data_IF_608530812577
#
_entry.id   IF_608530812577
#
_cell.length_a   1.000
_cell.length_b   1.000
_cell.length_c   1.000
_cell.angle_alpha   90.00
_cell.angle_beta   90.00
_cell.angle_gamma   90.00
#
_symmetry.space_group_name_H-M   'P 1'
#
loop_
_entity.id
_entity.type
_entity.pdbx_description
1 polymer ?
#
# COMPACT_ATOMS: atom_id res chain seq x y z
N UNK A 1 -2.87 4.30 -3.68
CA UNK A 1 -1.42 4.23 -3.28
C UNK A 1 -1.10 5.87 -2.55
N UNK A 2 -1.25 6.73 -3.38
CA UNK A 2 -0.34 7.71 -3.02
C UNK A 2 -1.00 8.23 -1.35
N UNK A 3 -2.32 8.37 -1.58
CA UNK A 3 -3.48 8.94 -0.78
C UNK A 3 -3.78 8.09 0.31
N UNK A 4 -2.91 6.69 0.30
CA UNK A 4 -3.00 5.57 1.65
C UNK A 4 -1.40 5.90 2.27
N UNK A 5 -0.44 6.65 1.47
CA UNK A 5 1.28 6.66 2.17
C UNK A 5 0.90 7.95 3.20
N UNK A 6 -0.04 8.89 2.81
CA UNK A 6 -0.44 10.18 3.15
C UNK A 6 -1.17 10.01 4.36
N UNK A 7 -2.18 8.74 4.54
CA UNK A 7 -2.76 8.48 5.73
C UNK A 7 -1.92 7.99 6.83
N UNK A 8 -1.03 7.27 5.85
CA UNK A 8 0.52 6.88 7.13
C UNK A 8 1.38 7.76 7.27
N UNK A 9 1.40 8.51 7.28
CA UNK A 9 2.28 9.48 7.64
C UNK A 9 2.04 10.12 8.93
N UNK A 10 0.62 10.03 9.12
CA UNK A 10 -0.30 10.63 10.01
C UNK A 10 0.29 9.72 11.27
N UNK A 11 0.64 8.62 11.17
CA UNK A 11 0.80 7.72 12.29
C UNK A 11 2.72 7.80 12.24
N UNK A 12 3.27 8.79 12.98
CA UNK A 12 4.45 9.17 13.44
C UNK A 12 4.94 8.25 14.78
N UNK A 13 3.92 7.81 15.60
CA UNK A 13 4.52 6.63 16.78
C UNK A 13 3.84 5.38 16.98
N UNK A 14 3.75 4.42 17.05
CA UNK A 14 3.61 3.23 17.50
C UNK A 14 2.95 3.17 18.64
N UNK A 15 1.50 3.72 18.60
CA UNK A 15 0.50 3.33 19.72
C UNK A 15 -0.33 3.32 19.42
N UNK A 16 -1.15 2.27 20.56
CA UNK A 16 -2.42 1.35 20.71
C UNK A 16 -3.40 2.26 20.21
N UNK A 17 -3.38 3.41 19.83
CA UNK A 17 -4.55 4.13 19.30
C UNK A 17 -4.91 4.23 17.72
N UNK A 18 -3.60 3.66 17.15
CA UNK A 18 -3.23 3.62 15.69
C UNK A 18 -2.91 2.09 14.98
N UNK A 19 -3.43 1.45 15.88
CA UNK A 19 -4.08 -0.05 15.81
C UNK A 19 -4.92 -0.04 14.55
N UNK A 20 -6.39 0.76 14.67
CA UNK A 20 -7.40 0.35 14.13
C UNK A 20 -6.94 0.89 12.44
N UNK A 21 -6.25 1.77 13.00
CA UNK A 21 -5.90 2.35 11.51
C UNK A 21 -4.80 1.59 10.70
N UNK A 22 -3.70 1.56 11.34
CA UNK A 22 -3.02 0.25 10.72
C UNK A 22 -3.86 -1.25 9.78
N UNK A 23 -4.99 -1.63 10.60
CA UNK A 23 -5.39 -2.53 10.44
C UNK A 23 -6.37 -2.15 9.16
N UNK A 24 -6.71 -0.97 9.50
CA UNK A 24 -7.94 -0.63 7.72
C UNK A 24 -6.81 -0.10 6.73
N UNK A 25 -5.11 0.68 6.85
CA UNK A 25 -4.71 0.22 5.78
C UNK A 25 -4.24 -0.75 5.36
N UNK A 26 -3.75 -1.67 6.06
CA UNK A 26 -3.65 -2.95 4.99
C UNK A 26 -4.41 -3.80 4.60
N UNK A 27 -5.92 -3.54 5.18
CA UNK A 27 -6.74 -4.24 4.40
C UNK A 27 -7.03 -3.02 3.05
N UNK A 28 -6.68 -1.83 2.83
CA UNK A 28 -7.42 -1.05 1.99
C UNK A 28 -6.16 -1.14 0.36
N UNK A 29 -4.98 -1.51 1.04
CA UNK A 29 -3.70 -1.18 0.48
C UNK A 29 -3.28 -2.28 -0.53
N UNK A 30 -3.86 -3.58 -0.46
CA UNK A 30 -3.51 -4.77 -1.24
C UNK A 30 -4.89 -4.67 -2.57
N UNK A 31 -6.00 -4.70 -2.01
CA UNK A 31 -6.89 -4.10 -3.52
C UNK A 31 -6.58 -3.25 -3.95
N UNK A 32 -6.00 -1.86 -3.54
CA UNK A 32 -5.16 -0.61 -4.33
C UNK A 32 -4.68 -1.10 -5.41
N UNK A 33 -3.62 -1.72 -4.94
CA UNK A 33 -2.27 -2.23 -5.27
C UNK A 33 -2.22 -2.75 -6.77
N UNK A 34 -3.49 -3.65 -6.07
CA UNK A 34 -4.13 -5.30 -7.63
C UNK A 34 -4.51 -4.20 -8.45
N UNK A 35 -5.74 -2.77 -8.65
CA UNK A 35 -6.02 -2.50 -9.37
C UNK A 35 -4.91 -1.55 -9.89
N UNK A 36 -3.58 -1.04 -9.32
CA UNK A 36 -2.82 -0.59 -10.20
C UNK A 36 -2.06 -1.26 -11.16
N UNK A 37 -1.54 -2.76 -10.72
CA UNK A 37 -1.26 -4.00 -11.43
C UNK A 37 -1.71 -4.07 -12.72
N UNK A 38 -3.19 -4.09 -12.52
CA UNK A 38 -4.12 -4.40 -13.63
C UNK A 38 -4.04 -3.19 -14.52
N UNK A 39 -4.21 -1.84 -14.55
CA UNK A 39 -3.41 -0.80 -15.25
C UNK A 39 -2.47 -1.04 -16.14
N UNK A 40 -2.25 -1.77 -17.58
CA UNK A 40 -1.18 -1.82 -18.25
C UNK A 40 0.15 -1.32 -17.74
N UNK A 41 0.96 -1.22 -16.18
CA UNK A 41 2.27 -0.68 -15.96
C UNK A 41 3.04 -1.59 -16.55
N UNK A 42 4.31 -0.21 -17.34
CA UNK A 42 5.40 -0.49 -17.94
C UNK A 42 6.12 -1.66 -16.81
N UNK A 43 7.00 -2.62 -17.74
CA UNK A 43 7.85 -3.62 -17.02
C UNK A 43 8.97 -2.84 -15.83
N UNK A 44 9.07 -1.69 -15.72
CA UNK A 44 9.91 -1.48 -14.62
C UNK A 44 8.93 -1.32 -13.35
N UNK A 45 7.92 -1.15 -13.43
CA UNK A 45 6.85 -1.66 -12.47
C UNK A 45 6.47 -2.61 -11.96
N UNK A 46 6.36 -3.75 -12.85
CA UNK A 46 6.21 -5.20 -12.27
C UNK A 46 6.94 -5.73 -10.82
N UNK A 47 8.30 -5.31 -10.66
CA UNK A 47 9.04 -5.67 -9.93
C UNK A 47 8.31 -5.15 -8.46
N UNK A 48 7.90 -3.82 -8.65
CA UNK A 48 7.19 -2.83 -7.93
C UNK A 48 6.12 -2.95 -6.90
N UNK A 49 5.97 -3.25 -8.35
CA UNK A 49 4.12 -4.02 -7.48
C UNK A 49 4.40 -5.87 -6.71
N UNK A 50 4.94 -6.56 -7.09
CA UNK A 50 5.64 -7.96 -6.64
C UNK A 50 6.07 -7.27 -5.10
N UNK A 51 7.21 -6.63 -5.39
CA UNK A 51 7.75 -6.10 -3.79
C UNK A 51 6.45 -5.56 -3.19
N UNK A 52 5.94 -4.81 -3.55
CA UNK A 52 4.72 -4.18 -2.17
C UNK A 52 3.93 -4.80 -1.99
N UNK A 53 2.91 -6.02 -3.10
CA UNK A 53 2.23 -6.93 -2.75
C UNK A 53 2.66 -7.70 -1.45
N UNK A 54 3.68 -8.13 -2.02
CA UNK A 54 4.69 -9.05 -0.52
C UNK A 54 5.03 -8.57 0.45
N UNK A 55 5.20 -7.79 0.80
CA UNK A 55 4.92 -6.79 2.02
C UNK A 55 3.17 -6.37 2.78
N UNK A 56 2.59 -6.31 1.64
CA UNK A 56 1.13 -6.06 2.12
C UNK A 56 0.41 -7.32 2.48
N UNK A 57 1.04 -8.38 1.91
CA UNK A 57 0.42 -9.38 2.26
C UNK A 57 0.77 -9.76 3.28
N UNK A 58 2.28 -9.79 3.95
CA UNK A 58 2.24 -9.67 5.44
C UNK A 58 1.99 -8.85 6.37
N UNK A 59 1.58 -7.53 6.15
CA UNK A 59 1.05 -6.70 7.05
C UNK A 59 -0.06 -7.40 7.17
N UNK A 60 -1.48 -7.72 6.66
CA UNK A 60 -1.98 -8.47 6.70
C UNK A 60 -2.31 -9.50 7.14
N UNK A 61 -1.65 -10.55 6.99
CA UNK A 61 -1.32 -11.94 7.45
C UNK A 61 -0.62 -11.93 9.03
N UNK A 62 0.06 -10.31 9.49
CA UNK A 62 0.53 -10.36 11.20
C UNK A 62 -0.97 -9.58 11.55
N UNK A 63 -1.96 -8.93 11.06
CA UNK A 63 -2.94 -8.51 11.78
C UNK A 63 -3.82 -9.52 12.40
N UNK A 64 -3.81 -10.36 11.28
CA UNK A 64 -5.12 -11.58 11.57
C UNK A 64 -4.69 -12.68 12.96
N UNK A 65 -3.00 -12.28 13.20
CA UNK A 65 -2.76 -13.37 14.69
C UNK A 65 -3.50 -12.87 15.30
N UNK A 66 -3.57 -13.38 16.84
CA UNK A 66 -4.06 -13.01 18.25
C UNK A 66 -3.42 -12.30 19.17
N UNK A 67 -1.93 -12.12 18.40
CA UNK A 67 -1.35 -10.98 19.14
C UNK A 67 -0.48 -10.62 17.74
N UNK A 68 -0.75 -9.79 17.37
CA UNK A 68 -0.02 -8.86 16.60
C UNK A 68 0.98 -7.92 16.63
N UNK A 69 1.92 -8.67 15.65
CA UNK A 69 3.25 -7.16 15.72
C UNK A 69 3.28 -6.21 15.13
N UNK A 70 2.08 -5.40 15.44
CA UNK A 70 2.09 -3.96 15.17
C UNK A 70 3.58 -3.02 14.36
N UNK A 71 4.21 -3.28 14.86
CA UNK A 71 5.65 -2.84 14.43
C UNK A 71 6.55 -3.54 13.10
N UNK A 72 5.91 -4.26 13.16
CA UNK A 72 6.35 -5.36 11.50
C UNK A 72 5.26 -4.78 10.83
N UNK A 73 3.60 -4.63 10.87
CA UNK A 73 2.91 -3.99 9.97
C UNK A 73 2.67 -2.61 9.78
N UNK A 74 3.24 -1.81 11.01
CA UNK A 74 4.28 -0.69 10.37
C UNK A 74 5.22 -0.40 9.44
N UNK A 75 6.21 -1.23 10.05
CA UNK A 75 7.30 -1.60 8.89
C UNK A 75 6.77 -1.85 7.20
N UNK A 76 6.01 -3.12 7.30
CA UNK A 76 5.65 -3.40 5.95
C UNK A 76 4.83 -2.45 5.23
N UNK A 77 3.98 -1.92 5.50
CA UNK A 77 3.18 -0.81 5.03
C UNK A 77 4.06 0.52 4.96
N UNK A 78 5.12 0.72 5.18
CA UNK A 78 6.19 1.66 5.07
C UNK A 78 6.27 1.53 3.97
N UNK A 79 7.10 0.09 4.22
CA UNK A 79 8.01 -0.17 3.00
C UNK A 79 7.18 -0.39 1.66
N UNK A 80 5.94 -0.93 1.43
CA UNK A 80 5.05 -1.20 0.49
C UNK A 80 4.27 0.13 -0.42
N UNK A 81 4.08 0.94 0.84
CA UNK A 81 3.75 2.16 -0.16
C UNK A 81 4.62 3.31 0.22
N UNK A 82 5.83 3.78 0.28
CA UNK A 82 6.63 4.44 0.09
C UNK A 82 7.00 4.55 -1.37
N UNK A 83 7.20 3.47 -1.97
CA UNK A 83 7.96 3.47 -3.61
C UNK A 83 6.57 4.31 -4.35
N UNK A 84 5.05 4.37 -3.75
CA UNK A 84 4.36 4.43 -4.75
C UNK A 84 3.92 6.56 -4.58
N UNK A 85 4.48 6.79 -3.62
CA UNK A 85 4.72 8.20 -2.65
C UNK A 85 5.39 9.13 -3.71
N UNK A 86 6.69 8.48 -4.16
CA UNK A 86 7.95 9.17 -4.92
C UNK A 86 7.42 8.89 -6.84
N UNK A 87 6.44 8.63 -6.73
CA UNK A 87 5.81 8.31 -8.30
C UNK A 87 5.55 9.79 -8.43
N UNK A 88 5.63 9.90 -9.93
CA UNK A 88 5.14 10.96 -10.63
C UNK A 88 3.71 10.65 -10.94
N UNK A 89 2.95 11.76 -10.71
CA UNK A 89 1.49 11.35 -10.69
C UNK A 89 1.03 10.90 -11.97
N UNK A 90 0.92 9.70 -11.97
CA UNK A 90 0.49 8.54 -13.45
C UNK A 90 -0.66 9.53 -13.97
N UNK A 91 -0.25 9.92 -15.45
CA UNK A 91 -1.19 10.91 -16.34
C UNK A 91 -2.63 9.95 -16.20
N UNK A 92 -3.93 10.77 -15.41
CA UNK A 92 -5.29 9.57 -15.51
C UNK A 92 -5.18 9.52 -17.04
N UNK A 93 -4.93 7.97 -17.73
CA UNK A 93 -5.46 7.86 -18.78
C UNK A 93 -7.30 7.47 -18.41
N UNK A 94 -7.66 8.28 -18.75
CA UNK A 94 -9.19 8.09 -19.25
C UNK A 94 -8.84 7.06 -20.26
N UNK A 95 -9.55 5.83 -20.21
CA UNK A 95 -9.76 5.10 -21.29
C UNK A 95 -10.25 5.69 -22.89
N UNK A 96 -9.13 6.06 -23.35
CA UNK A 96 -9.67 7.07 -24.92
C UNK A 96 -10.85 6.88 -25.20
N UNK A 97 -12.10 7.66 -25.43
CA UNK A 97 -12.82 7.60 -26.16
C UNK A 97 -12.55 8.22 -27.26
N UNK A 98 -12.04 7.41 -28.55
CA UNK A 98 -12.28 7.56 -30.28
C UNK A 98 -10.98 7.91 -30.45
N UNK A 99 -10.56 7.23 -31.39
CA UNK A 99 -10.49 7.17 -32.80
C UNK A 99 -10.06 5.98 -33.72
#
# INVERSE_FOLDING_TARGET
>A
MQHLHEQLLGLNEFTPEHHGEMLRLSQEALPELERLAAVDIAVPWQRQVRASRELLEMAVAETAKPLPQWRLVLTALNGALYPWAHLPRLPRTSPNPGT
#
